data_IF_023422682638
#
_entry.id   IF_023422682638
#
_cell.length_a   1.000
_cell.length_b   1.000
_cell.length_c   1.000
_cell.angle_alpha   90.00
_cell.angle_beta   90.00
_cell.angle_gamma   90.00
#
_symmetry.space_group_name_H-M   'P 1'
#
loop_
_entity.id
_entity.type
_entity.pdbx_description
1 polymer ?
#
# COMPACT_ATOMS: atom_id res chain seq x y z
N UNK A 1 -46.48 -27.83 73.59
CA UNK A 1 -45.13 -28.60 73.52
C UNK A 1 -45.15 -29.24 72.27
N UNK A 2 -43.54 -29.15 71.71
CA UNK A 2 -43.47 -30.38 70.17
C UNK A 2 -44.36 -30.36 69.22
N UNK A 3 -43.55 -29.69 67.92
CA UNK A 3 -42.58 -30.39 67.00
C UNK A 3 -43.94 -31.31 66.04
N UNK A 4 -43.57 -31.18 65.14
CA UNK A 4 -42.34 -30.57 64.19
C UNK A 4 -42.88 -29.83 62.54
N UNK A 5 -41.55 -29.03 61.91
CA UNK A 5 -41.68 -29.37 60.65
C UNK A 5 -41.25 -30.29 59.94
N UNK A 6 -41.48 -30.74 58.36
CA UNK A 6 -40.90 -31.15 57.52
C UNK A 6 -41.00 -30.42 56.45
N UNK A 7 -39.94 -30.11 55.76
CA UNK A 7 -39.34 -29.03 54.27
C UNK A 7 -39.78 -30.42 53.21
N UNK A 8 -40.08 -30.21 52.32
CA UNK A 8 -40.17 -30.84 51.36
C UNK A 8 -40.14 -29.27 49.88
N UNK A 9 -38.30 -29.65 49.74
CA UNK A 9 -37.80 -28.66 48.40
C UNK A 9 -37.94 -29.76 47.05
N UNK A 10 -39.09 -29.37 46.64
CA UNK A 10 -38.93 -29.71 45.12
C UNK A 10 -38.20 -29.01 43.89
N UNK A 11 -36.44 -29.42 43.76
CA UNK A 11 -35.92 -29.12 42.87
C UNK A 11 -35.98 -29.15 41.80
N UNK A 12 -36.57 -28.33 40.64
CA UNK A 12 -36.19 -28.16 39.59
C UNK A 12 -34.99 -28.40 39.00
N UNK A 13 -34.20 -28.85 38.33
CA UNK A 13 -33.01 -28.97 37.11
C UNK A 13 -33.34 -28.20 36.29
N UNK A 14 -32.84 -26.92 36.07
CA UNK A 14 -32.62 -26.05 34.71
C UNK A 14 -31.54 -26.73 34.10
N UNK A 15 -31.17 -27.68 33.38
CA UNK A 15 -30.50 -27.87 32.10
C UNK A 15 -30.01 -26.39 31.24
N UNK A 16 -28.46 -25.95 31.97
CA UNK A 16 -28.20 -25.01 30.81
C UNK A 16 -27.69 -25.15 29.80
N UNK A 17 -28.46 -25.31 28.26
CA UNK A 17 -27.19 -25.57 27.62
C UNK A 17 -26.79 -24.13 27.20
N UNK A 18 -24.98 -24.81 27.50
CA UNK A 18 -23.86 -24.15 27.33
C UNK A 18 -23.32 -23.79 25.92
N UNK A 19 -24.03 -22.57 24.68
CA UNK A 19 -23.59 -22.92 23.53
C UNK A 19 -22.35 -22.13 23.64
N UNK A 20 -20.98 -22.75 23.45
CA UNK A 20 -19.99 -22.37 23.10
C UNK A 20 -19.79 -21.97 21.71
N UNK A 21 -19.79 -20.81 22.07
CA UNK A 21 -19.30 -20.10 20.74
C UNK A 21 -17.84 -19.80 20.63
N UNK A 22 -17.46 -20.66 19.37
CA UNK A 22 -16.14 -20.61 18.99
C UNK A 22 -15.25 -19.59 18.48
N UNK A 23 -14.91 -18.99 19.25
CA UNK A 23 -13.73 -17.58 18.88
C UNK A 23 -12.74 -18.20 18.22
N UNK A 24 -12.76 -17.93 16.84
CA UNK A 24 -11.77 -18.33 16.07
C UNK A 24 -10.95 -17.19 16.28
N UNK A 25 -9.69 -17.70 16.69
CA UNK A 25 -8.84 -16.88 16.90
C UNK A 25 -8.15 -16.19 15.68
N UNK A 26 -8.48 -14.50 15.81
CA UNK A 26 -8.19 -13.60 14.49
C UNK A 26 -6.49 -13.59 14.80
N UNK A 27 -6.03 -14.60 14.21
CA UNK A 27 -4.54 -14.30 13.97
C UNK A 27 -3.77 -12.54 13.73
N UNK A 28 -3.15 -11.92 14.61
CA UNK A 28 -2.76 -10.87 13.93
C UNK A 28 -1.64 -10.59 13.13
N UNK A 29 -2.59 -10.24 12.04
CA UNK A 29 -2.05 -10.28 10.31
C UNK A 29 -1.02 -9.33 10.64
N UNK A 30 0.55 -9.60 10.53
CA UNK A 30 1.52 -8.88 10.93
C UNK A 30 1.48 -8.36 9.03
N UNK A 31 1.83 -6.71 9.25
CA UNK A 31 1.60 -6.05 8.24
C UNK A 31 2.89 -6.67 7.13
N UNK A 32 3.07 -6.76 5.87
CA UNK A 32 4.29 -6.58 5.17
C UNK A 32 4.95 -5.94 5.50
N UNK A 33 6.50 -6.33 5.67
CA UNK A 33 7.65 -5.61 5.48
C UNK A 33 7.89 -4.59 4.71
N UNK A 34 8.15 -2.95 4.55
CA UNK A 34 8.63 -2.40 3.90
C UNK A 34 9.86 -2.59 2.97
N UNK A 35 10.07 -2.33 1.46
CA UNK A 35 10.81 -2.42 0.80
C UNK A 35 12.08 -2.32 1.76
N UNK A 36 13.08 -3.28 1.68
CA UNK A 36 14.59 -2.94 2.42
C UNK A 36 15.25 -1.33 2.35
N UNK A 37 14.94 -1.11 0.77
CA UNK A 37 15.69 0.39 0.48
C UNK A 37 14.65 1.75 0.71
N UNK A 38 13.54 1.31 1.12
CA UNK A 38 12.37 2.20 1.32
C UNK A 38 12.76 2.52 3.02
N UNK A 39 13.28 1.87 4.11
CA UNK A 39 12.92 1.77 4.94
C UNK A 39 13.40 3.27 5.66
N UNK A 40 14.54 3.76 5.33
CA UNK A 40 14.71 4.76 5.68
C UNK A 40 13.81 6.23 5.36
N UNK A 41 13.35 5.96 4.09
CA UNK A 41 12.74 6.95 3.14
C UNK A 41 10.95 6.52 4.32
N UNK A 42 10.39 5.37 4.46
CA UNK A 42 9.44 5.49 5.43
C UNK A 42 9.57 6.52 6.99
N UNK A 43 10.88 6.45 7.19
CA UNK A 43 11.18 7.30 9.01
C UNK A 43 10.83 8.50 8.52
N UNK A 44 11.19 8.94 7.06
CA UNK A 44 11.59 10.23 7.32
C UNK A 44 10.38 10.73 6.67
N UNK A 45 9.39 10.28 5.60
CA UNK A 45 7.83 10.30 5.46
C UNK A 45 7.09 10.74 6.98
N UNK A 46 7.31 9.72 7.85
CA UNK A 46 6.79 9.87 8.31
C UNK A 46 6.94 10.93 9.70
N UNK A 47 8.11 11.58 9.58
CA UNK A 47 8.51 13.16 10.08
C UNK A 47 7.78 13.69 9.77
N UNK A 48 7.74 13.66 8.11
CA UNK A 48 7.47 15.20 7.53
C UNK A 48 5.85 15.56 6.99
N UNK A 49 5.75 14.34 6.87
CA UNK A 49 3.57 14.20 6.24
C UNK A 49 2.91 13.36 7.57
N UNK A 50 1.85 13.91 7.52
CA UNK A 50 0.66 12.96 8.58
C UNK A 50 -0.33 12.02 7.12
N UNK A 51 0.25 12.21 5.68
CA UNK A 51 -0.42 11.37 4.69
C UNK A 51 -0.54 10.10 5.03
N UNK A 52 -1.24 8.91 4.86
CA UNK A 52 -1.39 7.82 4.98
C UNK A 52 0.03 7.38 3.85
N UNK A 53 1.05 6.73 4.36
CA UNK A 53 2.05 5.89 3.68
C UNK A 53 2.13 5.03 2.79
N UNK A 54 1.34 4.75 1.51
CA UNK A 54 1.69 3.45 1.11
C UNK A 54 2.90 3.31 0.25
N UNK A 55 3.84 2.54 0.61
CA UNK A 55 4.99 1.83 0.15
C UNK A 55 4.77 0.89 -0.42
N UNK A 56 5.43 -0.22 -1.05
CA UNK A 56 5.96 -1.56 -1.85
C UNK A 56 6.58 -2.50 -0.75
N UNK A 57 6.22 -3.23 -0.67
CA UNK A 57 6.80 -4.47 0.40
C UNK A 57 8.09 -4.80 -0.55
N UNK A 58 8.37 -4.74 -2.13
CA UNK A 58 9.20 -4.87 -2.88
C UNK A 58 9.49 -3.72 -3.72
N UNK A 59 10.95 -3.77 -3.98
CA UNK A 59 10.96 -3.17 -5.62
C UNK A 59 11.42 -3.98 -6.76
N UNK A 60 11.54 -4.07 -8.17
CA UNK A 60 11.62 -4.41 -8.91
C UNK A 60 13.55 -4.45 -9.30
N UNK A 61 13.86 -5.19 -9.69
CA UNK A 61 15.75 -4.79 -10.03
C UNK A 61 15.79 -4.43 -11.04
N UNK A 62 15.96 -3.44 -11.40
CA UNK A 62 16.35 -2.68 -12.73
C UNK A 62 17.75 -3.18 -13.06
N UNK A 63 17.65 -2.97 -14.59
CA UNK A 63 18.54 -4.07 -15.54
C UNK A 63 20.23 -3.50 -15.09
N UNK A 64 20.29 -2.37 -15.32
CA UNK A 64 22.02 -1.76 -14.61
C UNK A 64 22.73 -2.73 -13.37
N UNK A 65 22.32 -3.54 -13.22
CA UNK A 65 23.18 -4.91 -12.39
C UNK A 65 23.02 -3.98 -10.87
N UNK A 66 21.80 -4.80 -9.80
CA UNK A 66 22.05 -4.78 -8.62
C UNK A 66 22.20 -3.22 -8.38
N UNK A 67 22.53 -2.04 -8.79
CA UNK A 67 22.70 -1.47 -7.73
C UNK A 67 21.83 -0.67 -6.97
N UNK A 68 22.15 -0.54 -5.98
CA UNK A 68 21.59 0.12 -4.66
C UNK A 68 20.78 1.20 -5.30
N UNK A 69 19.15 1.46 -4.86
CA UNK A 69 18.28 2.51 -5.13
C UNK A 69 18.93 3.18 -4.11
N UNK A 70 18.71 4.60 -4.38
CA UNK A 70 19.19 6.14 -2.90
C UNK A 70 17.98 6.46 -3.16
N UNK A 71 17.12 6.30 -2.52
CA UNK A 71 15.87 7.22 -2.46
C UNK A 71 15.49 8.09 -1.61
N UNK A 72 15.19 9.47 -2.86
CA UNK A 72 15.15 11.12 -2.20
C UNK A 72 13.61 11.04 -2.11
N UNK A 73 12.95 12.03 -0.64
CA UNK A 73 12.22 12.68 -0.49
C UNK A 73 11.84 14.48 -0.62
N UNK A 74 10.51 14.40 -1.10
CA UNK A 74 9.75 15.35 -1.07
C UNK A 74 8.54 15.13 -0.53
N UNK A 75 7.83 16.21 0.69
CA UNK A 75 6.96 16.30 1.39
C UNK A 75 6.46 17.44 2.04
N UNK A 76 5.42 17.74 1.76
CA UNK A 76 4.25 18.26 2.58
C UNK A 76 3.28 18.13 2.85
N UNK A 77 2.37 18.91 3.78
CA UNK A 77 0.89 18.69 4.57
C UNK A 77 0.27 17.85 3.82
N UNK A 78 -0.15 17.82 2.49
CA UNK A 78 -0.84 17.39 0.99
C UNK A 78 -0.37 16.74 0.51
N UNK A 79 1.45 16.45 0.17
CA UNK A 79 1.40 15.85 -0.85
C UNK A 79 2.82 14.70 -0.16
N UNK A 80 3.45 13.57 -0.68
CA UNK A 80 4.77 13.33 -0.65
C UNK A 80 5.56 12.69 -1.93
N UNK A 81 6.44 12.82 -2.25
CA UNK A 81 7.07 12.04 -3.24
C UNK A 81 8.09 11.93 -2.71
N UNK A 82 8.67 9.88 -3.15
CA UNK A 82 9.71 9.33 -3.21
C UNK A 82 10.53 9.21 -4.60
N UNK A 83 11.95 9.85 -5.24
CA UNK A 83 12.43 10.01 -5.68
C UNK A 83 13.48 8.43 -5.95
N UNK A 84 13.35 7.45 -6.86
CA UNK A 84 13.76 6.11 -6.99
C UNK A 84 15.12 6.67 -7.95
N UNK A 85 16.54 6.82 -7.06
CA UNK A 85 17.61 7.13 -8.20
C UNK A 85 18.27 5.91 -7.83
N UNK A 86 19.67 6.03 -8.91
CA UNK A 86 20.83 5.02 -9.21
C UNK A 86 21.75 5.64 -8.38
N UNK A 87 21.96 6.65 -8.00
CA UNK A 87 23.07 7.26 -7.71
C UNK A 87 22.57 8.02 -6.19
N UNK A 88 23.77 8.82 -5.10
CA UNK A 88 23.13 9.31 -3.99
C UNK A 88 22.38 10.76 -4.57
N UNK A 89 22.07 11.51 -4.01
CA UNK A 89 21.63 12.85 -4.34
C UNK A 89 21.02 13.16 -5.98
N UNK A 90 20.40 12.26 -6.14
CA UNK A 90 19.84 12.06 -7.99
C UNK A 90 18.53 13.30 -7.42
N UNK A 91 18.73 14.28 -8.00
CA UNK A 91 18.16 15.10 -8.45
C UNK A 91 17.68 15.67 -9.69
N UNK A 92 18.21 14.52 -10.70
CA UNK A 92 17.61 14.61 -12.06
C UNK A 92 17.11 13.77 -12.99
N UNK A 93 16.41 13.98 -13.78
CA UNK A 93 15.67 12.89 -15.26
C UNK A 93 16.15 11.96 -15.31
N UNK A 94 17.67 12.11 -15.17
CA UNK A 94 18.81 11.15 -15.51
C UNK A 94 19.03 10.27 -15.23
N UNK A 95 19.34 10.73 -13.73
CA UNK A 95 19.20 9.35 -12.60
C UNK A 95 18.27 8.52 -12.03
N UNK A 96 17.25 9.31 -12.66
CA UNK A 96 16.05 8.62 -12.05
C UNK A 96 15.40 7.75 -12.54
N UNK A 97 14.70 6.32 -11.50
CA UNK A 97 14.30 5.42 -12.13
C UNK A 97 12.75 5.09 -11.94
N UNK A 98 12.48 5.32 -10.80
CA UNK A 98 11.03 6.07 -10.62
C UNK A 98 10.64 6.78 -9.49
N UNK A 99 9.60 6.62 -9.30
CA UNK A 99 8.96 8.22 -8.57
C UNK A 99 7.70 7.12 -7.46
N UNK A 100 7.64 7.37 -6.22
CA UNK A 100 6.10 6.66 -5.89
C UNK A 100 6.07 8.04 -5.28
N UNK A 101 4.26 8.50 -5.56
CA UNK A 101 3.66 10.33 -5.71
C UNK A 101 2.88 9.72 -4.76
N UNK A 102 2.00 10.82 -3.40
CA UNK A 102 1.32 10.84 -3.03
C UNK A 102 0.48 12.38 -3.47
N UNK A 103 -1.06 12.38 -3.32
CA UNK A 103 -1.29 13.62 -3.06
C UNK A 103 -2.95 13.19 -2.85
N UNK A 104 -2.92 14.02 -1.37
CA UNK A 104 -4.18 14.58 -1.09
C UNK A 104 -5.02 15.45 -1.79
N UNK A 105 -6.22 15.17 -2.59
CA UNK A 105 -6.66 16.12 -3.07
C UNK A 105 -8.20 15.44 -3.57
N UNK A 106 -9.79 16.65 -3.51
CA UNK A 106 -10.84 15.77 -3.89
C UNK A 106 -10.68 16.10 -5.23
N UNK A 107 -9.95 15.96 -6.82
CA UNK A 107 -9.97 16.13 -7.78
C UNK A 107 -8.84 14.67 -7.80
N UNK A 108 -9.20 13.76 -8.87
CA UNK A 108 -8.29 13.05 -9.64
C UNK A 108 -7.46 13.48 -10.27
N UNK A 109 -6.42 13.21 -10.31
CA UNK A 109 -5.14 14.27 -11.05
C UNK A 109 -5.33 13.30 -12.62
N UNK A 110 -5.36 14.72 -13.02
CA UNK A 110 -5.49 14.06 -14.97
C UNK A 110 -4.31 13.23 -15.47
N UNK A 111 -3.63 12.91 -14.89
CA UNK A 111 -2.54 11.95 -14.68
C UNK A 111 -3.40 10.40 -14.51
N UNK A 112 -4.20 10.56 -13.44
CA UNK A 112 -4.92 9.39 -12.71
C UNK A 112 -5.91 9.15 -14.43
N UNK A 113 -6.14 9.67 -15.04
CA UNK A 113 -7.07 9.34 -16.20
C UNK A 113 -6.29 8.38 -17.34
N UNK A 114 -5.17 7.61 -16.76
CA UNK A 114 -4.15 6.90 -17.49
C UNK A 114 -5.45 5.89 -18.67
N UNK A 115 -4.62 5.24 -19.79
CA UNK A 115 -5.86 4.37 -20.38
C UNK A 115 -6.31 3.47 -20.01
N UNK A 116 -5.68 2.56 -19.48
CA UNK A 116 -6.21 1.30 -18.90
C UNK A 116 -6.84 1.22 -17.58
N UNK A 117 -8.10 0.83 -17.42
CA UNK A 117 -8.59 0.09 -15.98
C UNK A 117 -7.64 -0.93 -15.24
N UNK A 118 -7.28 -0.95 -14.29
CA UNK A 118 -6.43 -2.01 -13.54
C UNK A 118 -7.89 -2.16 -12.33
N UNK A 119 -7.83 -3.76 -12.11
CA UNK A 119 -8.72 -4.06 -10.90
C UNK A 119 -7.36 -4.10 -9.52
N UNK A 120 -7.62 -3.86 -8.67
CA UNK A 120 -6.37 -3.66 -7.18
C UNK A 120 -7.05 -4.85 -6.62
N UNK A 121 -6.15 -5.34 -5.43
CA UNK A 121 -6.53 -5.90 -4.08
C UNK A 121 -7.67 -5.18 -3.20
N UNK A 122 -8.67 -5.42 -2.36
CA UNK A 122 -9.17 -4.76 -1.72
C UNK A 122 -10.73 -4.01 -1.68
N UNK A 123 -10.86 -4.41 -3.79
CA UNK A 123 -11.77 -4.31 -4.45
C UNK A 123 -11.30 -2.89 -4.97
N UNK A 124 -10.09 -2.05 -5.11
CA UNK A 124 -9.55 -0.68 -5.22
C UNK A 124 -9.73 -0.90 -6.93
N UNK A 125 -9.96 0.38 -7.31
CA UNK A 125 -9.55 0.30 -8.99
C UNK A 125 -8.22 1.34 -9.02
N UNK A 126 -7.69 0.88 -9.81
CA UNK A 126 -6.24 2.09 -10.14
C UNK A 126 -6.46 2.28 -12.04
N UNK A 127 -5.97 2.92 -12.72
CA UNK A 127 -5.73 3.02 -14.21
C UNK A 127 -3.99 3.27 -14.28
N UNK A 128 -4.10 2.58 -15.11
CA UNK A 128 -2.97 2.85 -15.80
C UNK A 128 -2.45 3.26 -17.24
N UNK A 129 -1.10 4.08 -17.02
CA UNK A 129 -0.95 4.22 -17.77
C UNK A 129 0.48 4.18 -18.74
N UNK A 130 0.89 3.50 -20.48
CA UNK A 130 1.75 3.05 -20.44
C UNK A 130 2.57 4.47 -20.91
N UNK A 131 4.06 3.96 -21.02
CA UNK A 131 4.94 5.05 -21.33
C UNK A 131 4.47 5.44 -22.35
N UNK A 132 4.69 6.98 -22.79
CA UNK A 132 4.22 7.65 -23.84
C UNK A 132 5.08 9.11 -24.09
N UNK A 133 5.81 8.97 -25.11
CA UNK A 133 6.97 10.21 -25.29
C UNK A 133 6.25 10.89 -26.67
N UNK A 134 6.39 12.30 -26.34
CA UNK A 134 6.36 13.47 -26.72
C UNK A 134 7.58 14.13 -27.10
N UNK A 135 7.14 15.60 -26.63
CA UNK A 135 8.81 16.50 -26.32
C UNK A 135 8.94 15.94 -24.69
N UNK A 136 8.70 15.30 -24.04
CA UNK A 136 9.48 14.43 -23.58
C UNK A 136 8.98 13.15 -23.02
N UNK A 137 9.42 12.11 -22.54
CA UNK A 137 9.39 10.77 -22.16
C UNK A 137 8.61 10.55 -20.77
N UNK A 138 6.94 10.19 -20.69
CA UNK A 138 6.57 10.04 -19.49
C UNK A 138 6.87 8.22 -19.24
N UNK A 139 7.42 8.49 -18.09
CA UNK A 139 7.40 6.29 -17.84
C UNK A 139 6.29 6.13 -17.31
N UNK A 140 5.88 5.02 -17.58
CA UNK A 140 4.66 4.04 -17.53
C UNK A 140 4.26 4.09 -15.94
N UNK A 141 2.89 4.45 -15.70
CA UNK A 141 2.79 4.76 -14.43
C UNK A 141 1.16 3.99 -14.27
N UNK A 142 1.15 4.09 -12.82
CA UNK A 142 -0.28 3.16 -11.78
C UNK A 142 -0.91 4.49 -11.35
N UNK A 143 -2.15 4.50 -11.16
CA UNK A 143 -2.20 5.72 -10.13
C UNK A 143 -3.98 4.77 -9.90
N UNK A 144 -3.75 4.70 -8.85
CA UNK A 144 -5.00 4.65 -8.03
C UNK A 144 -5.39 5.39 -6.30
N UNK A 145 -6.41 5.26 -5.82
CA UNK A 145 -6.73 5.80 -4.87
C UNK A 145 -7.03 5.11 -3.16
N UNK A 146 -6.97 5.49 -2.10
CA UNK A 146 -6.76 4.93 -0.93
C UNK A 146 -7.37 6.01 0.01
N UNK A 147 -8.13 5.90 0.90
CA UNK A 147 -8.34 6.48 1.82
C UNK A 147 -8.91 8.38 1.92
N UNK A 148 -8.84 9.02 0.36
CA UNK A 148 -9.26 10.39 -0.01
C UNK A 148 -7.61 10.54 -0.73
N UNK A 149 -6.48 9.83 -0.64
CA UNK A 149 -5.41 10.05 -1.30
C UNK A 149 -5.22 9.13 -2.73
N UNK A 150 -4.63 10.14 -3.52
CA UNK A 150 -4.53 9.75 -4.79
C UNK A 150 -2.49 9.50 -4.78
N UNK A 151 -2.18 7.83 -5.25
CA UNK A 151 -0.95 7.34 -5.21
C UNK A 151 -0.66 7.15 -6.86
N UNK A 152 0.67 7.68 -7.24
CA UNK A 152 0.65 7.23 -8.52
C UNK A 152 2.55 6.79 -8.50
N UNK A 153 2.85 5.02 -9.16
CA UNK A 153 3.79 4.47 -8.95
C UNK A 153 3.93 4.97 -10.70
N UNK A 154 5.19 5.26 -11.27
CA UNK A 154 6.12 5.12 -11.74
C UNK A 154 7.29 4.68 -12.17
N UNK A 155 7.49 3.95 -12.94
CA UNK A 155 9.04 3.21 -13.20
C UNK A 155 9.63 3.09 -14.62
N UNK A 156 10.81 3.32 -14.83
CA UNK A 156 11.45 3.15 -16.02
C UNK A 156 12.32 2.15 -16.29
N UNK A 157 11.30 1.24 -16.43
CA UNK A 157 11.64 -0.15 -16.71
C UNK A 157 12.05 -1.03 -17.84
N UNK A 158 13.29 -1.19 -17.87
CA UNK A 158 14.24 -1.24 -19.47
C UNK A 158 13.56 -2.57 -19.59
N UNK A 159 12.31 -2.91 -19.82
CA UNK A 159 11.42 -3.89 -20.38
C UNK A 159 11.10 -3.65 -21.83
N UNK A 160 11.19 -4.35 -22.74
CA UNK A 160 10.67 -4.20 -23.91
C UNK A 160 8.94 -4.66 -23.92
N UNK A 161 8.24 -4.41 -23.18
CA UNK A 161 7.28 -4.85 -23.09
C UNK A 161 5.89 -3.94 -22.38
N UNK A 162 4.68 -3.50 -22.97
CA UNK A 162 3.85 -2.30 -21.73
C UNK A 162 3.21 -2.80 -20.80
N UNK A 163 2.85 -4.66 -21.29
CA UNK A 163 2.33 -5.54 -20.64
C UNK A 163 2.86 -5.87 -19.03
N UNK A 164 4.34 -5.79 -19.32
CA UNK A 164 4.96 -6.32 -18.42
C UNK A 164 4.97 -5.21 -17.07
N UNK A 165 5.07 -3.52 -17.69
CA UNK A 165 5.03 -2.89 -16.96
C UNK A 165 4.17 -2.57 -16.22
N UNK A 166 2.86 -2.63 -16.45
CA UNK A 166 1.47 -3.06 -16.55
C UNK A 166 1.26 -3.65 -15.03
N UNK A 167 2.11 -5.01 -15.10
CA UNK A 167 1.97 -6.31 -13.95
C UNK A 167 2.52 -5.99 -13.04
N UNK A 168 3.71 -5.04 -13.11
CA UNK A 168 4.99 -4.94 -12.37
C UNK A 168 4.36 -3.54 -11.72
N UNK A 169 4.09 -2.95 -11.99
CA UNK A 169 2.82 -1.34 -11.30
C UNK A 169 1.78 -2.10 -10.37
N UNK A 170 0.82 -2.99 -11.28
CA UNK A 170 0.16 -3.44 -10.51
C UNK A 170 0.18 -4.34 -9.14
N UNK A 171 1.42 -4.68 -9.44
CA UNK A 171 2.21 -5.49 -7.88
C UNK A 171 2.40 -4.93 -7.33
N UNK A 172 2.94 -3.83 -7.25
CA UNK A 172 3.53 -2.86 -6.49
C UNK A 172 2.42 -2.12 -5.59
N UNK A 173 1.66 -1.62 -6.26
CA UNK A 173 0.14 -1.15 -5.68
C UNK A 173 -0.69 -2.39 -5.35
N UNK A 174 -0.83 -3.23 -5.10
CA UNK A 174 -1.26 -4.47 -4.55
C UNK A 174 -0.30 -4.53 -3.40
N UNK A 175 0.93 -4.54 -3.15
CA UNK A 175 1.74 -4.59 -2.32
C UNK A 175 1.94 -3.86 -0.88
N UNK A 176 1.54 -2.34 -1.86
CA UNK A 176 1.28 -1.67 -0.79
C UNK A 176 -0.06 -1.46 -0.14
N UNK A 177 -1.21 -1.51 -1.16
CA UNK A 177 -2.47 -1.82 -0.30
C UNK A 177 -2.37 -3.04 0.39
N UNK A 178 -1.73 -3.89 0.17
CA UNK A 178 -2.13 -5.66 1.49
C UNK A 178 -1.85 -5.44 2.54
N UNK A 179 -0.52 -4.25 2.31
CA UNK A 179 0.04 -3.87 4.05
C UNK A 179 -0.37 -2.81 4.58
N UNK A 180 -0.89 -1.76 3.87
CA UNK A 180 -1.65 -0.68 4.15
C UNK A 180 -0.65 0.33 4.55
N UNK A 181 -1.63 1.41 5.51
CA UNK A 181 -0.94 2.56 5.66
C UNK A 181 0.57 2.28 6.81
N UNK A 182 1.55 2.30 6.66
CA UNK A 182 2.72 1.99 7.78
C UNK A 182 3.95 3.46 7.68
#
# INVERSE_FOLDING_TARGET
>A
MRSARVLTLAGAAAAAVAVAGSAAAVTPVTPDPVAPALTSTLKQLKAKTKLPVLLPSELPVFREGKKPLYPTIGADAKSYAVTLGLVPDCGANVCSVGYLYALRTKKFPSAAQGKYKVKLRKGATGRYQPLSCGASCTPPTITFRSAGVNYSYSLKLDIKRPDTDRSVLTKLANQALAAGPR
#
